data_IF_618095501236
#
_entry.id   IF_618095501236
#
_cell.length_a   1.000
_cell.length_b   1.000
_cell.length_c   1.000
_cell.angle_alpha   90.00
_cell.angle_beta   90.00
_cell.angle_gamma   90.00
#
_symmetry.space_group_name_H-M   'P 1'
#
loop_
_entity.id
_entity.type
_entity.pdbx_description
1 polymer ?
#
# COMPACT_ATOMS: atom_id res chain seq x y z
N UNK A 1 -10.45 -16.98 -19.33
CA UNK A 1 -9.77 -16.15 -18.40
C UNK A 1 -8.32 -16.52 -18.66
N UNK A 2 -7.24 -16.23 -18.87
CA UNK A 2 -5.98 -16.04 -19.04
C UNK A 2 -5.81 -15.19 -17.78
N UNK A 3 -4.75 -16.13 -16.99
CA UNK A 3 -4.11 -16.07 -15.72
C UNK A 3 -3.13 -14.98 -15.82
N UNK A 4 -2.91 -13.77 -14.96
CA UNK A 4 -2.24 -12.77 -15.42
C UNK A 4 -0.46 -13.08 -15.18
N UNK A 5 0.22 -12.89 -16.20
CA UNK A 5 1.65 -13.26 -15.83
C UNK A 5 2.49 -13.36 -14.85
N UNK A 6 2.33 -12.06 -13.57
CA UNK A 6 2.94 -12.43 -12.59
C UNK A 6 2.39 -13.76 -11.42
N UNK A 7 1.41 -13.89 -11.87
CA UNK A 7 1.00 -15.45 -10.86
C UNK A 7 2.32 -16.44 -10.73
N UNK A 8 2.57 -16.53 -9.66
CA UNK A 8 3.77 -17.79 -10.04
C UNK A 8 5.11 -17.02 -10.00
N UNK A 9 5.35 -15.85 -9.86
CA UNK A 9 6.87 -15.15 -10.85
C UNK A 9 6.75 -14.58 -8.84
N UNK A 10 8.34 -14.97 -8.86
CA UNK A 10 8.90 -13.97 -7.97
C UNK A 10 8.56 -12.70 -7.33
N UNK A 11 8.22 -11.97 -6.75
CA UNK A 11 8.66 -10.53 -6.63
C UNK A 11 10.09 -9.72 -6.73
N UNK A 12 10.02 -9.06 -7.78
CA UNK A 12 11.67 -8.39 -7.92
C UNK A 12 12.11 -7.62 -6.87
N UNK A 13 13.20 -6.75 -6.82
CA UNK A 13 13.80 -6.10 -5.06
C UNK A 13 13.17 -5.08 -5.69
N UNK A 14 12.46 -4.99 -3.75
CA UNK A 14 11.50 -4.08 -3.44
C UNK A 14 12.25 -3.28 -2.90
N UNK A 15 11.89 -1.61 -2.37
CA UNK A 15 12.55 -0.99 -1.82
C UNK A 15 11.71 0.58 -1.61
N UNK A 16 11.18 0.77 -0.62
CA UNK A 16 9.38 1.92 -0.25
C UNK A 16 10.43 2.21 0.13
N UNK A 17 9.85 3.89 0.40
CA UNK A 17 10.40 4.65 1.22
C UNK A 17 8.95 5.16 1.92
N UNK A 18 9.01 4.78 3.21
CA UNK A 18 7.76 5.18 4.50
C UNK A 18 7.79 7.17 4.09
N UNK A 19 6.82 6.73 4.09
CA UNK A 19 5.98 8.59 4.31
C UNK A 19 5.31 9.15 5.33
N UNK A 20 4.67 7.63 6.20
CA UNK A 20 4.17 8.50 7.27
C UNK A 20 5.26 8.31 8.38
N UNK A 21 4.64 9.05 9.87
CA UNK A 21 5.88 8.97 11.09
C UNK A 21 5.77 7.43 11.65
N UNK A 22 6.53 6.94 11.99
CA UNK A 22 6.50 5.57 13.04
C UNK A 22 6.86 4.44 11.96
N UNK A 23 7.38 4.60 10.86
CA UNK A 23 7.09 3.67 10.03
C UNK A 23 8.56 3.45 9.85
N UNK A 24 9.57 2.60 9.60
CA UNK A 24 11.01 2.62 8.56
C UNK A 24 11.03 2.42 7.45
N UNK A 25 11.80 2.64 6.12
CA UNK A 25 12.19 2.14 4.91
C UNK A 25 11.40 0.48 4.94
N UNK A 26 10.81 0.27 3.94
CA UNK A 26 10.29 -1.13 3.95
C UNK A 26 11.30 -2.15 2.90
N UNK A 27 11.98 -3.27 3.12
CA UNK A 27 12.89 -3.94 2.12
C UNK A 27 11.83 -5.13 1.81
N UNK A 28 12.09 -5.97 0.26
CA UNK A 28 11.61 -6.94 0.11
C UNK A 28 11.77 -7.84 1.32
N UNK A 29 12.99 -8.34 1.88
CA UNK A 29 13.77 -9.21 3.03
C UNK A 29 12.35 -8.82 4.41
N UNK A 30 11.79 -7.64 4.62
CA UNK A 30 10.77 -7.62 5.60
C UNK A 30 9.41 -7.84 5.47
N UNK A 31 9.19 -8.65 3.94
CA UNK A 31 7.99 -8.85 3.29
C UNK A 31 7.96 -10.65 3.33
N UNK A 32 9.36 -11.04 3.66
CA UNK A 32 9.19 -12.89 2.82
C UNK A 32 8.30 -13.24 4.23
N UNK A 33 7.52 -14.38 3.84
CA UNK A 33 6.87 -15.25 4.65
C UNK A 33 5.32 -14.61 5.16
N UNK A 34 4.89 -13.29 4.39
CA UNK A 34 3.79 -12.70 4.51
C UNK A 34 2.83 -12.41 3.14
N UNK A 35 1.58 -12.70 3.80
CA UNK A 35 0.94 -11.92 2.68
C UNK A 35 0.64 -10.96 2.47
N UNK A 36 1.23 -10.03 1.51
CA UNK A 36 1.35 -8.50 1.11
C UNK A 36 0.23 -8.37 0.37
N UNK A 37 -0.48 -7.23 0.18
CA UNK A 37 -1.55 -6.75 -0.40
C UNK A 37 -0.85 -5.26 -0.57
N UNK A 38 -0.22 -5.03 -1.73
CA UNK A 38 -0.09 -4.11 -2.19
C UNK A 38 -0.85 -2.85 -2.82
N UNK A 39 -0.72 -1.60 -2.74
CA UNK A 39 -1.70 -0.78 -3.21
C UNK A 39 -1.48 0.22 -3.94
N UNK A 40 -1.64 0.31 -5.08
CA UNK A 40 -0.98 1.84 -5.66
C UNK A 40 -2.04 2.71 -5.65
N UNK A 41 -1.92 3.95 -5.49
CA UNK A 41 -2.39 4.96 -5.34
C UNK A 41 -2.28 6.50 -5.85
N UNK A 42 -3.19 7.48 -6.03
CA UNK A 42 -2.98 9.07 -5.66
C UNK A 42 -3.69 9.60 -5.57
N UNK A 43 -4.23 10.94 -4.56
CA UNK A 43 -5.40 11.50 -4.63
C UNK A 43 -6.35 12.35 -5.69
N UNK A 44 -5.47 12.38 -6.59
CA UNK A 44 -6.36 12.38 -7.67
C UNK A 44 -6.58 11.24 -8.38
N UNK A 45 -6.45 10.31 -8.01
CA UNK A 45 -7.36 9.28 -8.81
C UNK A 45 -8.52 8.79 -8.18
N UNK A 46 -9.06 9.09 -9.42
CA UNK A 46 -10.71 8.62 -8.58
C UNK A 46 -11.44 7.11 -8.60
N UNK A 47 -10.77 6.02 -9.26
CA UNK A 47 -11.14 4.72 -9.03
C UNK A 47 -10.05 4.54 -7.56
N UNK A 48 -9.16 5.31 -6.95
CA UNK A 48 -8.38 4.64 -6.23
C UNK A 48 -8.81 5.13 -4.56
N UNK A 49 -9.54 5.74 -4.70
CA UNK A 49 -10.79 6.95 -3.79
C UNK A 49 -12.06 6.13 -3.62
N UNK A 50 -11.97 4.91 -4.65
CA UNK A 50 -13.32 4.11 -4.54
C UNK A 50 -12.88 2.65 -3.88
N UNK A 51 -11.44 2.72 -3.98
CA UNK A 51 -11.14 1.47 -3.18
C UNK A 51 -11.18 1.66 -1.71
N UNK A 52 -10.90 2.68 -1.63
CA UNK A 52 -10.70 3.11 0.12
C UNK A 52 -11.19 2.09 1.33
N UNK A 53 -12.83 1.99 0.84
CA UNK A 53 -13.70 1.44 1.79
C UNK A 53 -13.38 -0.47 1.98
N UNK A 54 -13.14 -0.51 0.53
CA UNK A 54 -12.83 -2.10 0.46
C UNK A 54 -11.73 -2.48 1.28
N UNK A 55 -10.47 -1.33 0.89
CA UNK A 55 -8.93 -1.48 1.88
C UNK A 55 -8.96 -1.62 3.58
N UNK A 56 -9.81 -0.94 3.47
CA UNK A 56 -10.60 -0.67 5.07
C UNK A 56 -10.86 -1.85 5.49
N UNK A 57 -12.52 -2.58 4.63
CA UNK A 57 -12.45 -4.10 5.27
C UNK A 57 -11.77 -5.26 5.26
N UNK A 58 -10.72 -5.16 4.12
CA UNK A 58 -9.84 -6.20 4.54
C UNK A 58 -8.96 -6.05 5.48
N UNK A 59 -8.38 -4.34 6.00
CA UNK A 59 -7.44 -4.33 7.11
C UNK A 59 -8.73 -4.70 8.51
N UNK A 60 -9.71 -4.21 8.36
CA UNK A 60 -10.40 -4.68 9.56
C UNK A 60 -10.67 -6.73 9.60
N UNK A 61 -10.41 -7.29 8.59
CA UNK A 61 -10.63 -8.40 8.63
C UNK A 61 -8.88 -9.56 8.91
N UNK A 62 -8.31 -8.68 8.66
CA UNK A 62 -7.21 -9.38 8.32
C UNK A 62 -5.68 -8.60 9.07
N UNK A 63 -6.10 -7.64 9.58
CA UNK A 63 -5.09 -6.89 10.00
C UNK A 63 -4.48 -7.04 11.56
N UNK A 64 -5.00 -7.85 12.10
CA UNK A 64 -4.67 -8.15 13.06
C UNK A 64 -3.58 -9.65 13.25
N UNK A 65 -3.99 -9.87 11.95
CA UNK A 65 -2.69 -11.36 11.82
C UNK A 65 -1.41 -11.03 11.90
N UNK A 66 -0.74 -11.81 12.54
CA UNK A 66 1.06 -11.49 12.05
C UNK A 66 1.55 -11.64 10.72
N UNK A 67 1.20 -12.26 10.00
CA UNK A 67 1.66 -12.73 8.53
C UNK A 67 0.80 -11.77 7.37
N UNK A 68 0.43 -10.78 7.75
CA UNK A 68 -0.62 -10.20 6.92
C UNK A 68 0.33 -8.49 7.27
N UNK A 69 0.52 -8.22 5.68
CA UNK A 69 0.61 -6.61 6.06
C UNK A 69 -0.04 -5.73 4.15
N UNK A 70 -0.46 -4.66 4.62
CA UNK A 70 -0.80 -3.77 4.00
C UNK A 70 -0.16 -2.69 3.45
N UNK A 71 0.58 -2.33 2.42
CA UNK A 71 1.53 -1.16 1.78
C UNK A 71 0.43 -0.58 0.65
N UNK A 72 0.15 0.28 1.55
CA UNK A 72 -0.43 1.78 0.25
C UNK A 72 0.99 2.52 -0.06
N UNK A 73 0.93 2.61 -1.49
CA UNK A 73 2.05 3.17 -2.16
C UNK A 73 1.48 4.14 -3.24
N UNK A 74 2.34 5.74 -2.91
CA UNK A 74 1.75 6.55 -4.23
C UNK A 74 3.10 6.92 -4.38
N UNK A 75 3.11 7.44 -5.66
CA UNK A 75 4.24 7.80 -6.13
C UNK A 75 4.31 9.42 -5.91
N UNK A 76 5.02 10.01 -4.78
CA UNK A 76 5.42 11.01 -3.89
C UNK A 76 7.14 11.60 -4.07
N UNK A 77 7.28 12.60 -4.36
CA UNK A 77 8.47 13.07 -3.66
C UNK A 77 9.07 13.40 -2.57
N UNK A 78 10.05 13.10 -1.89
CA UNK A 78 10.23 13.49 -0.66
C UNK A 78 9.87 15.26 -0.52
N UNK A 79 8.79 15.10 0.66
CA UNK A 79 8.84 16.67 1.28
C UNK A 79 7.58 17.15 0.14
N UNK A 80 7.16 16.57 -0.66
CA UNK A 80 5.64 16.93 -1.59
C UNK A 80 4.91 16.12 -1.08
N UNK A 81 4.17 16.67 0.34
CA UNK A 81 3.33 15.16 0.94
C UNK A 81 2.01 15.77 0.25
N UNK A 82 1.57 16.47 -0.62
CA UNK A 82 0.43 17.14 -1.32
C UNK A 82 -0.69 15.97 -1.16
N UNK A 83 -0.40 14.95 -1.54
CA UNK A 83 -1.36 13.76 -1.09
C UNK A 83 -2.09 12.82 -0.03
N UNK A 84 -0.98 13.34 1.13
CA UNK A 84 -1.11 12.85 2.40
C UNK A 84 -2.02 14.61 2.93
N UNK A 85 -1.62 15.08 3.00
CA UNK A 85 -1.99 16.40 2.77
C UNK A 85 -3.26 16.52 2.57
N UNK A 86 -3.37 16.48 1.29
CA UNK A 86 -5.32 16.65 0.55
C UNK A 86 -5.91 15.03 1.55
N UNK A 87 -5.56 14.20 1.81
CA UNK A 87 -6.49 13.02 2.47
C UNK A 87 -6.69 13.30 3.87
N UNK A 88 -5.71 14.21 4.68
CA UNK A 88 -5.76 14.89 5.96
C UNK A 88 -7.19 16.02 6.40
N UNK A 89 -6.98 16.69 4.83
CA UNK A 89 -8.65 17.22 4.96
C UNK A 89 -9.65 16.87 4.15
N UNK A 90 -9.56 15.48 3.95
CA UNK A 90 -10.88 15.25 3.41
C UNK A 90 -11.53 13.95 4.36
N UNK A 91 -10.74 13.82 5.40
CA UNK A 91 -11.27 12.60 6.23
C UNK A 91 -11.48 12.88 7.40
N UNK A 92 -11.61 14.36 7.56
CA UNK A 92 -11.85 14.92 9.01
C UNK A 92 -13.46 14.72 9.14
#
# INVERSE_FOLDING_TARGET
SAQHPAVGARLPTLQLRALTTGWGDVQLSDLRGNVVLLNFWGTWCGPCRQELPHLADIYARFGTRKDFRLLAVSCGLKGDDRDLAALGRETR
#
